data_IF_903195351968
#
_entry.id   IF_903195351968
#
_cell.length_a   1.000
_cell.length_b   1.000
_cell.length_c   1.000
_cell.angle_alpha   90.00
_cell.angle_beta   90.00
_cell.angle_gamma   90.00
#
_symmetry.space_group_name_H-M   'P 1'
#
loop_
_entity.id
_entity.type
_entity.pdbx_description
1 polymer ?
#
# COMPACT_ATOMS: atom_id res chain seq x y z
N UNK A 1 -3.48 -22.49 14.88
CA UNK A 1 -4.08 -22.54 14.91
C UNK A 1 -5.00 -22.72 13.80
N UNK A 2 -5.62 -23.97 13.94
CA UNK A 2 -6.26 -24.51 12.35
C UNK A 2 -7.78 -23.57 12.23
N UNK A 3 -8.00 -23.05 12.96
CA UNK A 3 -9.30 -21.83 12.73
C UNK A 3 -9.12 -20.84 12.23
N UNK A 4 -7.33 -20.40 12.36
CA UNK A 4 -7.19 -18.96 11.41
C UNK A 4 -7.76 -18.80 10.12
N UNK A 5 -8.53 -17.82 10.46
CA UNK A 5 -9.07 -17.17 8.47
C UNK A 5 -7.83 -15.94 8.26
N UNK A 6 -7.83 -15.73 6.60
CA UNK A 6 -6.83 -15.18 6.29
C UNK A 6 -7.22 -13.98 6.45
N UNK A 7 -8.13 -12.94 7.07
CA UNK A 7 -8.32 -11.62 7.04
C UNK A 7 -7.37 -11.58 9.02
N UNK A 8 -7.89 -12.45 9.49
CA UNK A 8 -7.14 -12.22 11.02
C UNK A 8 -5.64 -12.65 11.13
N UNK A 9 -5.26 -13.80 9.85
CA UNK A 9 -3.65 -13.80 9.77
C UNK A 9 -3.30 -12.58 9.59
N UNK A 10 -3.47 -11.87 8.78
CA UNK A 10 -3.07 -10.71 7.94
C UNK A 10 -2.97 -9.23 8.99
N UNK A 11 -4.76 -9.10 9.40
CA UNK A 11 -4.73 -7.85 10.60
C UNK A 11 -3.73 -8.05 11.78
N UNK A 12 -3.29 -9.34 11.93
CA UNK A 12 -1.55 -9.57 12.71
C UNK A 12 -0.21 -8.90 11.99
N UNK A 13 -0.20 -9.10 11.03
CA UNK A 13 0.98 -8.95 9.69
C UNK A 13 1.23 -7.43 10.10
N UNK A 14 3.10 -6.95 10.32
CA UNK A 14 3.01 -5.81 10.61
C UNK A 14 3.39 -4.67 9.07
N UNK A 15 2.56 -3.88 9.18
CA UNK A 15 2.58 -2.54 8.37
C UNK A 15 3.98 -2.06 8.26
N UNK A 16 4.98 -2.55 7.23
CA UNK A 16 6.30 -1.62 6.81
C UNK A 16 6.26 -0.36 5.85
N UNK A 17 5.59 -0.52 5.24
CA UNK A 17 5.38 0.71 4.27
C UNK A 17 3.99 0.98 4.06
N UNK A 18 3.22 2.03 3.28
CA UNK A 18 2.39 2.36 2.90
C UNK A 18 2.25 3.86 1.69
N UNK A 19 1.57 3.19 0.69
CA UNK A 19 1.74 4.13 -0.58
C UNK A 19 0.15 4.26 -1.41
N UNK A 20 0.41 5.97 -1.33
CA UNK A 20 -1.02 6.46 -1.56
C UNK A 20 -1.02 6.22 -3.12
N UNK A 21 -2.50 5.71 -3.70
CA UNK A 21 -2.82 5.51 -4.90
C UNK A 21 -3.75 6.51 -5.26
N UNK A 22 -3.28 6.77 -6.84
CA UNK A 22 -4.77 8.01 -7.36
C UNK A 22 -5.54 7.48 -7.10
N UNK A 23 -6.68 8.56 -7.17
CA UNK A 23 -8.15 7.71 -7.39
C UNK A 23 -8.24 7.15 -9.40
N UNK A 24 -8.65 5.77 -8.90
CA UNK A 24 -8.83 4.94 -10.26
C UNK A 24 -9.75 4.19 -9.69
N UNK A 25 -10.86 3.89 -11.06
CA UNK A 25 -11.88 3.39 -11.68
C UNK A 25 -11.03 1.79 -11.59
N UNK A 26 -10.11 1.24 -11.92
CA UNK A 26 -9.67 0.23 -11.80
C UNK A 26 -8.94 -0.09 -10.65
N UNK A 27 -8.93 0.49 -9.59
CA UNK A 27 -8.30 0.00 -7.87
C UNK A 27 -9.52 -1.08 -7.60
N UNK A 28 -9.37 -2.39 -8.00
CA UNK A 28 -10.08 -3.50 -7.53
C UNK A 28 -10.12 -4.37 -6.38
N UNK A 29 -9.13 -3.75 -5.92
CA UNK A 29 -8.68 -4.83 -4.49
C UNK A 29 -9.91 -4.40 -3.17
N UNK A 30 -10.54 -3.10 -3.21
CA UNK A 30 -11.62 -3.38 -2.07
C UNK A 30 -12.41 -3.61 -2.40
N UNK A 31 -13.02 -4.20 -4.06
CA UNK A 31 -14.32 -4.56 -4.17
C UNK A 31 -14.36 -6.35 -4.38
N UNK A 32 -12.70 -6.70 -4.64
CA UNK A 32 -12.23 -8.35 -4.87
C UNK A 32 -11.77 -8.99 -3.17
N UNK A 33 -11.51 -8.03 -2.51
CA UNK A 33 -10.91 -8.40 -1.11
C UNK A 33 -12.07 -7.21 -0.09
N UNK A 34 -12.84 -7.36 0.03
CA UNK A 34 -13.61 -6.31 0.95
C UNK A 34 -13.46 -6.35 2.53
N UNK A 35 -12.68 -7.47 2.76
CA UNK A 35 -11.77 -7.11 4.56
C UNK A 35 -10.99 -6.38 4.63
N UNK A 36 -10.15 -6.36 3.23
CA UNK A 36 -9.06 -5.13 3.60
C UNK A 36 -9.14 -4.34 3.74
N UNK A 37 -10.88 -3.39 3.83
CA UNK A 37 -11.41 -2.07 3.29
C UNK A 37 -11.49 -1.67 5.34
N UNK A 38 -10.30 -0.93 5.25
CA UNK A 38 -10.76 -0.36 6.58
C UNK A 38 -11.39 1.08 6.72
N UNK A 39 -11.80 1.80 7.96
CA UNK A 39 -12.40 3.23 7.82
C UNK A 39 -13.85 3.15 7.10
N UNK A 40 -14.59 4.04 7.33
CA UNK A 40 -16.07 4.30 6.72
C UNK A 40 -16.16 4.68 4.92
N UNK A 41 -17.17 5.24 4.62
CA UNK A 41 -17.65 5.02 3.23
C UNK A 41 -16.51 6.27 2.86
N UNK A 42 -16.58 6.57 1.73
CA UNK A 42 -15.66 6.85 0.50
C UNK A 42 -16.14 8.00 0.18
N UNK A 43 -15.43 9.00 0.24
CA UNK A 43 -15.27 10.58 -0.29
C UNK A 43 -15.32 9.63 -1.97
N UNK A 44 -15.93 10.48 -3.06
CA UNK A 44 -16.18 10.02 -4.19
C UNK A 44 -14.76 11.37 -4.87
N UNK A 45 -14.04 11.47 -3.74
CA UNK A 45 -13.10 12.54 -4.65
C UNK A 45 -11.50 11.74 -3.81
N UNK A 46 -11.54 11.25 -2.84
CA UNK A 46 -10.68 10.45 -2.26
C UNK A 46 -9.33 9.16 -2.90
N UNK A 47 -8.49 9.96 -2.58
CA UNK A 47 -7.18 8.86 -3.25
C UNK A 47 -7.52 7.45 -2.11
N UNK A 48 -6.79 6.21 -2.29
CA UNK A 48 -6.35 4.87 -1.11
C UNK A 48 -5.05 5.32 -1.03
N UNK A 49 -5.05 4.79 0.26
CA UNK A 49 -3.55 4.52 1.15
C UNK A 49 -3.99 3.10 1.24
N UNK A 50 -2.82 2.24 0.52
CA UNK A 50 -2.76 1.10 0.80
C UNK A 50 -1.55 0.56 2.13
N UNK A 51 -1.85 -0.01 2.96
CA UNK A 51 -0.55 -0.57 3.75
C UNK A 51 -0.44 -2.06 3.46
N UNK A 52 0.85 -1.92 3.26
CA UNK A 52 1.66 -3.23 2.92
C UNK A 52 3.00 -3.68 4.16
N UNK A 53 3.04 -5.44 4.00
CA UNK A 53 4.20 -5.59 4.72
C UNK A 53 5.16 -5.97 4.18
N UNK A 54 6.08 -6.21 4.75
CA UNK A 54 7.91 -5.79 4.06
C UNK A 54 7.59 -6.74 2.82
N UNK A 55 7.00 -8.08 2.40
CA UNK A 55 6.82 -9.24 1.20
C UNK A 55 6.55 -7.81 0.17
N UNK A 56 5.72 -7.18 0.49
CA UNK A 56 5.05 -6.41 -0.89
C UNK A 56 3.26 -6.89 -0.70
N UNK A 57 3.03 -7.90 0.32
CA UNK A 57 1.57 -8.16 0.22
C UNK A 57 0.71 -6.70 0.65
N UNK A 58 -0.26 -6.70 -0.08
CA UNK A 58 -1.39 -5.50 0.94
C UNK A 58 -2.02 -6.01 2.08
N UNK A 59 -2.01 -5.19 2.67
CA UNK A 59 -2.84 -5.40 4.28
C UNK A 59 -3.88 -5.35 4.23
N UNK A 60 -4.12 -3.41 3.92
CA UNK A 60 -5.15 -2.89 4.32
C UNK A 60 -5.04 -1.47 3.65
N UNK A 61 -6.71 -0.91 3.05
CA UNK A 61 -7.10 -0.22 2.52
C UNK A 61 -7.47 0.62 2.65
N UNK A 62 -7.44 2.15 3.05
CA UNK A 62 -7.97 3.27 3.87
C UNK A 62 -8.36 3.86 2.69
N UNK A 63 -9.43 4.99 2.83
CA UNK A 63 -9.78 6.34 2.02
C UNK A 63 -8.54 7.40 2.59
N UNK A 64 -7.69 8.08 1.84
CA UNK A 64 -7.03 9.37 1.88
C UNK A 64 -7.58 10.45 1.24
N UNK A 65 -7.63 11.76 2.15
CA UNK A 65 -7.72 13.17 2.16
C UNK A 65 -6.99 13.45 0.56
N UNK A 66 -5.43 13.11 0.73
CA UNK A 66 -4.10 13.79 0.06
C UNK A 66 -4.73 13.16 -1.39
N UNK A 67 -4.57 14.21 -2.54
CA UNK A 67 -4.88 14.06 -3.63
C UNK A 67 -3.19 14.02 -4.33
N UNK A 68 -3.49 12.34 -5.03
CA UNK A 68 -1.94 12.00 -5.62
C UNK A 68 -2.22 11.92 -7.47
N UNK A 69 -1.33 12.37 -8.22
CA UNK A 69 -1.61 11.86 -9.91
C UNK A 69 -0.84 10.60 -9.88
N UNK A 70 -0.03 10.35 -9.04
CA UNK A 70 0.50 8.82 -9.39
C UNK A 70 1.14 8.47 -7.95
N UNK A 71 1.56 7.47 -7.74
CA UNK A 71 1.75 6.54 -6.72
C UNK A 71 2.76 7.19 -6.08
N UNK A 72 2.62 7.20 -4.84
CA UNK A 72 3.60 7.95 -4.15
C UNK A 72 3.66 7.40 -2.18
N UNK A 73 5.25 7.06 -2.13
CA UNK A 73 5.24 6.72 -0.45
C UNK A 73 4.80 7.88 0.48
N UNK A 74 4.00 7.31 1.08
CA UNK A 74 2.94 7.97 2.47
C UNK A 74 3.48 7.32 3.91
N UNK A 75 4.06 6.69 3.95
CA UNK A 75 4.97 5.84 5.07
C UNK A 75 6.30 4.86 5.10
N UNK A 76 6.97 4.51 5.81
CA UNK A 76 7.83 3.54 5.67
C UNK A 76 8.11 3.31 7.47
N UNK A 77 8.66 2.04 7.79
CA UNK A 77 8.96 1.71 9.57
C UNK A 77 10.36 2.07 9.30
N UNK A 78 10.89 2.79 10.39
CA UNK A 78 12.15 3.80 10.33
C UNK A 78 13.08 1.88 10.31
N UNK A 79 14.17 1.51 9.61
CA UNK A 79 14.85 0.90 9.52
C UNK A 79 16.89 0.98 9.31
N UNK A 80 17.82 1.00 10.37
CA UNK A 80 18.81 0.98 9.66
C UNK A 80 19.56 0.36 8.74
N UNK A 81 18.59 -0.84 8.08
CA UNK A 81 19.18 -1.21 6.73
C UNK A 81 18.30 -0.63 5.76
N UNK A 82 19.45 -0.17 4.75
CA UNK A 82 18.43 0.19 3.37
C UNK A 82 17.55 -0.62 3.01
N UNK A 83 16.19 0.16 2.58
CA UNK A 83 15.14 -0.39 2.20
C UNK A 83 15.19 -1.57 1.18
N UNK A 84 16.00 -1.20 -0.39
CA UNK A 84 15.94 -1.70 -1.13
C UNK A 84 16.18 -3.33 -0.51
N UNK A 85 17.29 -3.37 0.30
CA UNK A 85 17.46 -5.06 0.71
C UNK A 85 15.97 -5.82 1.60
N UNK A 86 15.06 -4.81 2.15
CA UNK A 86 13.84 -5.62 2.53
C UNK A 86 12.64 -5.44 1.80
N UNK A 87 12.35 -4.38 0.94
CA UNK A 87 11.12 -4.35 -0.13
C UNK A 87 11.62 -4.96 -1.55
N UNK A 88 12.13 -5.56 -1.38
CA UNK A 88 12.23 -6.40 -3.13
C UNK A 88 12.80 -5.29 -3.78
N UNK A 89 13.33 -4.24 -3.62
CA UNK A 89 13.76 -2.65 -4.76
C UNK A 89 12.48 -2.44 -4.62
N UNK A 90 11.30 -2.31 -4.17
CA UNK A 90 10.13 -1.41 -4.64
C UNK A 90 10.63 0.30 -3.53
N UNK A 91 11.08 -0.27 -2.54
CA UNK A 91 11.47 1.30 -1.71
C UNK A 91 12.88 1.57 -1.40
N UNK A 92 13.26 2.48 -2.43
CA UNK A 92 14.94 2.68 -1.76
C UNK A 92 15.21 4.12 -1.33
N UNK A 93 16.63 4.40 -0.88
CA UNK A 93 16.74 5.50 0.04
C UNK A 93 16.82 5.48 1.29
N UNK A 94 17.18 6.27 2.05
CA UNK A 94 17.10 6.70 3.96
C UNK A 94 16.59 7.78 4.39
N UNK A 95 16.24 8.27 5.54
CA UNK A 95 15.71 9.28 6.15
C UNK A 95 14.51 9.60 5.11
N UNK A 96 14.76 11.26 5.51
CA UNK A 96 13.93 12.09 3.86
C UNK A 96 14.27 11.68 3.02
N UNK A 97 15.28 10.95 1.84
CA UNK A 97 15.42 10.78 0.67
C UNK A 97 14.78 9.48 0.75
N UNK A 98 13.71 8.70 1.73
CA UNK A 98 13.36 7.25 0.91
C UNK A 98 11.89 7.47 0.36
N UNK A 99 12.35 6.81 -1.13
CA UNK A 99 10.89 7.01 -2.01
C UNK A 99 10.68 5.20 -2.42
N UNK A 100 9.44 5.40 -3.14
CA UNK A 100 9.26 4.20 -4.58
C UNK A 100 10.38 3.97 -5.33
N UNK A 101 10.85 3.12 -6.03
CA UNK A 101 11.61 2.95 -6.83
C UNK A 101 10.91 2.97 -7.78
N UNK A 102 11.61 2.98 -9.14
CA UNK A 102 10.72 3.07 -10.55
C UNK A 102 9.93 1.36 -10.58
N UNK A 103 10.47 0.38 -10.33
CA UNK A 103 10.28 -0.94 -9.69
C UNK A 103 8.73 -0.56 -9.29
N UNK A 104 9.10 0.08 -7.69
CA UNK A 104 7.96 -0.04 -7.12
C UNK A 104 7.26 1.24 -7.63
N UNK A 105 6.82 1.94 -7.97
CA UNK A 105 6.09 3.01 -8.81
C UNK A 105 5.40 1.86 -9.67
N UNK A 106 6.06 1.09 -10.79
CA UNK A 106 5.43 0.60 -11.74
C UNK A 106 4.46 -0.37 -11.11
N UNK A 107 4.76 -1.35 -9.74
CA UNK A 107 4.12 -2.26 -9.33
C UNK A 107 2.75 -1.83 -9.06
N UNK A 108 2.83 -0.34 -8.26
CA UNK A 108 1.81 0.05 -7.73
C UNK A 108 0.97 0.33 -8.69
N UNK A 109 1.05 1.25 -10.12
CA UNK A 109 0.46 1.53 -11.42
C UNK A 109 -0.46 -0.15 -11.50
N UNK A 110 0.17 -1.05 -11.78
CA UNK A 110 -0.83 -2.08 -12.28
C UNK A 110 -1.51 -2.51 -11.19
N UNK A 111 -1.79 -2.38 -9.84
CA UNK A 111 -3.22 -1.96 -9.28
C UNK A 111 -3.84 -0.90 -9.64
N UNK A 112 -3.85 -0.24 -9.98
CA UNK A 112 -4.80 0.91 -11.30
C UNK A 112 -5.21 1.60 -12.74
N UNK A 113 -3.89 0.28 -13.28
CA UNK A 113 -4.00 0.45 -14.61
C UNK A 113 -5.84 -0.11 -15.29
N UNK A 114 -5.60 0.86 -16.31
CA UNK A 114 -5.17 1.11 -17.51
C UNK A 114 -5.00 2.60 -17.27
N UNK A 115 -5.79 3.64 -16.52
CA UNK A 115 -5.64 4.75 -16.09
C UNK A 115 -4.35 5.94 -16.03
#
# INVERSE_FOLDING_TARGET
NPSLTIPEFLNDEETFYKVTLPKSSHFELPRLYPWMLAGGSRSEKSSWEVSFARSGLPLKIEPSAKHVTQPELSYVKTSPIDYSYLTRDEISGRGQGTHLTEYGRRLMQLLIWPD
#
